data_IF_805709322325
#
_entry.id   IF_805709322325
#
_cell.length_a   1.000
_cell.length_b   1.000
_cell.length_c   1.000
_cell.angle_alpha   90.00
_cell.angle_beta   90.00
_cell.angle_gamma   90.00
#
_symmetry.space_group_name_H-M   'P 1'
#
loop_
_entity.id
_entity.type
_entity.pdbx_description
1 polymer ?
#
# COMPACT_ATOMS: atom_id res chain seq x y z
N UNK A 1 70.09 -49.89 29.87
CA UNK A 1 68.66 -49.10 30.94
C UNK A 1 68.43 -47.73 30.27
N UNK A 2 67.34 -48.08 30.10
CA UNK A 2 66.49 -47.52 28.93
C UNK A 2 65.96 -45.85 29.34
N UNK A 3 66.44 -45.11 28.40
CA UNK A 3 65.86 -43.64 28.70
C UNK A 3 64.15 -42.95 28.21
N UNK A 4 63.14 -43.18 28.83
CA UNK A 4 62.11 -42.69 28.20
C UNK A 4 61.90 -41.42 26.90
N UNK A 5 60.96 -41.55 26.29
CA UNK A 5 60.54 -41.09 24.99
C UNK A 5 59.20 -39.77 25.94
N UNK A 6 59.69 -38.83 26.15
CA UNK A 6 58.30 -38.03 26.43
C UNK A 6 57.63 -37.56 25.70
N UNK A 7 56.39 -38.18 24.82
CA UNK A 7 55.26 -37.72 23.78
C UNK A 7 54.54 -36.77 23.90
N UNK A 8 54.52 -35.42 23.83
CA UNK A 8 53.77 -34.64 23.80
C UNK A 8 52.63 -34.51 23.00
N UNK A 9 51.37 -34.57 23.78
CA UNK A 9 50.08 -34.59 23.02
C UNK A 9 49.74 -33.36 23.30
N UNK A 10 49.52 -32.29 22.33
CA UNK A 10 48.69 -31.61 21.58
C UNK A 10 47.47 -31.62 21.94
N UNK A 11 46.97 -31.54 22.24
CA UNK A 11 45.00 -31.51 21.91
C UNK A 11 44.81 -30.27 21.45
N UNK A 12 44.70 -30.47 20.43
CA UNK A 12 44.34 -29.29 19.50
C UNK A 12 42.67 -29.05 19.48
N UNK A 13 41.84 -28.20 20.85
CA UNK A 13 40.65 -27.81 20.94
C UNK A 13 40.46 -26.86 20.02
N UNK A 14 39.51 -27.90 18.76
CA UNK A 14 38.81 -26.73 18.10
C UNK A 14 37.77 -26.60 18.91
N UNK A 15 37.96 -24.55 19.20
CA UNK A 15 36.89 -23.93 19.63
C UNK A 15 35.53 -23.67 18.26
N UNK A 16 34.92 -24.48 17.98
CA UNK A 16 34.03 -24.37 16.95
C UNK A 16 33.06 -22.79 17.51
N UNK A 17 33.67 -21.72 17.27
CA UNK A 17 33.32 -20.44 17.14
C UNK A 17 31.91 -20.78 16.66
N UNK A 18 30.73 -21.04 17.15
CA UNK A 18 29.48 -21.04 16.48
C UNK A 18 29.37 -19.52 16.27
N UNK A 19 29.52 -19.71 14.83
CA UNK A 19 28.83 -17.85 14.06
C UNK A 19 27.29 -18.15 14.28
N UNK A 20 26.58 -17.46 15.21
CA UNK A 20 25.08 -17.14 14.87
C UNK A 20 25.15 -16.28 14.04
N UNK A 21 25.22 -17.04 12.81
CA UNK A 21 24.69 -16.19 11.43
C UNK A 21 23.15 -16.17 11.58
N UNK A 22 22.97 -15.17 12.00
CA UNK A 22 21.47 -13.98 12.02
C UNK A 22 20.61 -14.15 10.89
N UNK A 23 19.87 -15.57 10.64
CA UNK A 23 19.18 -16.06 9.54
C UNK A 23 17.99 -15.31 9.77
N UNK A 24 18.58 -13.71 8.66
CA UNK A 24 17.71 -13.21 8.06
C UNK A 24 17.32 -13.58 6.77
N UNK A 25 15.79 -14.25 7.05
CA UNK A 25 15.18 -14.05 5.95
C UNK A 25 14.87 -13.26 4.40
N UNK A 26 15.47 -13.89 3.27
CA UNK A 26 15.68 -12.59 1.74
C UNK A 26 14.00 -12.53 2.15
N UNK A 27 13.13 -11.99 1.73
CA UNK A 27 12.08 -10.90 1.62
C UNK A 27 11.67 -10.73 0.08
N UNK A 28 10.88 -11.07 -0.81
CA UNK A 28 10.65 -10.62 -2.14
C UNK A 28 9.77 -10.84 -2.51
N UNK A 29 9.03 -9.38 -3.46
CA UNK A 29 7.85 -9.95 -3.58
C UNK A 29 7.30 -8.91 -4.91
N UNK A 30 6.74 -9.07 -5.92
CA UNK A 30 6.27 -8.20 -7.35
C UNK A 30 5.47 -7.21 -7.01
N UNK A 31 6.29 -6.08 -7.44
CA UNK A 31 4.34 -4.73 -6.72
C UNK A 31 5.05 -4.11 -8.41
N UNK A 32 3.38 -4.67 -9.09
CA UNK A 32 3.32 -4.19 -10.18
C UNK A 32 4.39 -4.34 -11.50
N UNK A 33 5.00 -5.41 -11.40
CA UNK A 33 5.99 -5.88 -12.45
C UNK A 33 7.39 -4.94 -11.88
N UNK A 34 7.60 -4.86 -10.70
CA UNK A 34 8.69 -4.45 -10.13
C UNK A 34 9.31 -5.24 -8.83
N UNK A 35 10.34 -5.93 -8.74
CA UNK A 35 10.47 -6.73 -7.43
C UNK A 35 10.65 -5.72 -6.66
N UNK A 36 10.67 -5.60 -5.32
CA UNK A 36 10.94 -5.43 -4.09
C UNK A 36 11.07 -6.52 -3.28
N UNK A 37 12.75 -6.26 -2.76
CA UNK A 37 13.51 -7.13 -2.23
C UNK A 37 13.81 -6.54 -0.74
N UNK A 38 13.63 -7.34 0.21
CA UNK A 38 14.48 -6.98 1.75
C UNK A 38 14.96 -8.04 2.88
N UNK A 39 15.93 -7.83 3.52
CA UNK A 39 16.05 -8.78 4.71
C UNK A 39 15.10 -8.65 5.36
N UNK A 40 14.61 -9.53 6.19
CA UNK A 40 13.38 -9.14 7.75
C UNK A 40 13.65 -10.65 8.40
N UNK A 41 13.78 -10.52 9.36
CA UNK A 41 14.30 -11.57 10.73
C UNK A 41 12.60 -12.24 11.68
N UNK A 42 12.34 -12.94 10.96
CA UNK A 42 10.78 -13.10 11.51
C UNK A 42 11.08 -13.74 12.42
N UNK A 43 12.15 -13.97 12.74
CA UNK A 43 12.32 -14.63 14.70
C UNK A 43 12.58 -13.37 15.82
N UNK A 44 12.18 -12.15 14.79
CA UNK A 44 12.48 -11.02 16.04
C UNK A 44 11.13 -9.60 15.78
N UNK A 45 9.95 -10.80 15.57
CA UNK A 45 8.82 -10.50 15.86
C UNK A 45 8.19 -9.60 16.89
N UNK A 46 7.45 -8.31 16.92
CA UNK A 46 7.07 -8.08 17.89
C UNK A 46 5.26 -8.86 17.95
N UNK A 47 5.25 -9.86 18.91
CA UNK A 47 4.06 -10.37 18.96
C UNK A 47 3.02 -9.27 20.62
N UNK A 48 2.12 -8.93 19.30
CA UNK A 48 1.49 -7.73 19.70
C UNK A 48 -0.40 -8.54 20.52
N UNK A 49 -0.37 -8.46 21.33
CA UNK A 49 -1.70 -9.34 22.02
C UNK A 49 -2.25 -8.54 22.75
N UNK A 50 -1.47 -7.38 23.30
CA UNK A 50 -2.94 -6.14 23.71
C UNK A 50 -3.70 -5.47 23.42
N UNK A 51 -4.84 -4.91 24.04
CA UNK A 51 -5.48 -3.78 23.42
C UNK A 51 -5.13 -2.73 23.55
N UNK A 52 -5.32 -1.89 22.33
CA UNK A 52 -4.79 -0.96 22.02
C UNK A 52 -4.36 0.02 22.59
N UNK A 53 -3.26 0.53 23.12
CA UNK A 53 -3.30 1.78 24.39
C UNK A 53 -2.30 2.23 23.70
N UNK A 54 -2.29 4.30 24.51
CA UNK A 54 -1.24 4.52 24.36
C UNK A 54 0.08 4.12 24.94
N UNK A 55 0.06 3.34 25.59
CA UNK A 55 1.53 2.77 26.70
C UNK A 55 2.14 2.19 25.50
N UNK A 56 1.27 0.97 25.43
CA UNK A 56 1.88 -0.45 24.65
C UNK A 56 2.00 -0.08 22.78
N UNK A 57 1.18 0.91 22.55
CA UNK A 57 1.92 1.55 20.97
C UNK A 57 3.52 2.38 21.17
N UNK A 58 3.18 2.86 21.80
CA UNK A 58 4.59 4.12 22.31
C UNK A 58 5.64 2.67 22.49
N UNK A 59 5.25 1.58 23.05
CA UNK A 59 6.35 0.51 23.61
C UNK A 59 6.66 -0.34 22.14
N UNK A 60 5.71 -0.71 21.55
CA UNK A 60 5.91 -1.52 20.36
C UNK A 60 6.45 -0.44 19.54
N UNK A 61 6.52 1.02 19.21
CA UNK A 61 7.59 2.13 18.26
C UNK A 61 8.43 2.00 19.16
N UNK A 62 9.33 2.05 20.57
CA UNK A 62 10.34 2.27 20.63
C UNK A 62 11.15 1.06 20.28
N UNK A 63 10.55 -0.33 20.50
CA UNK A 63 10.97 -1.30 20.49
C UNK A 63 11.34 -1.58 18.76
N UNK A 64 10.95 -1.06 17.83
CA UNK A 64 10.94 -1.22 16.05
C UNK A 64 12.03 -0.38 16.57
N UNK A 65 12.28 0.80 16.32
CA UNK A 65 13.26 1.77 16.81
C UNK A 65 14.66 1.50 17.00
N UNK A 66 14.90 0.51 18.57
CA UNK A 66 15.87 0.11 19.01
C UNK A 66 16.57 -0.87 18.23
N UNK A 67 15.88 -1.83 18.21
CA UNK A 67 16.27 -3.32 17.36
C UNK A 67 16.39 -3.00 15.94
N UNK A 68 16.22 -2.08 15.22
CA UNK A 68 16.51 -1.43 13.83
C UNK A 68 16.00 -2.60 12.95
N UNK A 69 15.13 -3.80 13.16
CA UNK A 69 14.39 -4.68 12.62
C UNK A 69 13.68 -4.43 11.64
N UNK A 70 13.51 -3.19 11.23
CA UNK A 70 12.61 -3.03 9.78
C UNK A 70 13.64 -1.88 9.03
N UNK A 71 14.91 -1.85 9.18
CA UNK A 71 15.78 -0.89 8.55
C UNK A 71 15.88 -1.53 7.01
N UNK A 72 16.28 -2.59 6.51
CA UNK A 72 16.25 -3.59 5.81
C UNK A 72 15.06 -3.23 4.65
N UNK A 73 13.50 -2.87 5.13
CA UNK A 73 12.30 -2.79 4.69
C UNK A 73 12.28 -1.52 4.27
N UNK A 74 12.90 -0.16 5.71
CA UNK A 74 12.66 0.92 5.21
C UNK A 74 13.78 1.57 4.40
N UNK A 75 14.86 0.69 4.20
CA UNK A 75 15.68 1.32 2.76
C UNK A 75 15.32 0.66 1.39
N UNK A 76 14.58 -0.50 1.59
CA UNK A 76 14.16 -1.32 0.11
C UNK A 76 13.01 -0.13 -0.33
N UNK A 77 11.72 0.15 0.55
CA UNK A 77 10.77 1.35 0.50
C UNK A 77 11.09 2.72 0.07
N UNK A 78 12.13 3.08 0.63
CA UNK A 78 12.95 4.36 0.47
C UNK A 78 13.57 4.35 -0.96
N UNK A 79 14.01 2.75 -1.37
CA UNK A 79 14.43 2.81 -2.97
C UNK A 79 13.85 2.73 -4.16
N UNK A 80 12.48 2.05 -3.82
CA UNK A 80 11.61 2.28 -4.65
C UNK A 80 10.98 3.61 -4.80
N UNK A 81 10.79 4.47 -3.70
CA UNK A 81 9.74 5.38 -4.03
C UNK A 81 11.32 6.93 -4.70
N UNK A 82 12.63 6.47 -4.51
CA UNK A 82 13.42 7.09 -5.28
C UNK A 82 13.59 6.90 -6.69
N UNK A 83 12.96 5.63 -7.07
CA UNK A 83 13.85 4.97 -8.44
C UNK A 83 12.32 5.56 -9.22
N UNK A 84 10.98 5.51 -8.88
CA UNK A 84 9.91 5.47 -9.05
C UNK A 84 8.99 6.56 -9.09
N UNK A 85 8.64 7.14 -8.21
CA UNK A 85 8.57 8.43 -7.66
C UNK A 85 7.23 8.25 -7.63
N UNK A 86 6.21 6.94 -7.04
CA UNK A 86 4.75 7.05 -6.83
C UNK A 86 4.14 7.72 -6.22
N UNK A 87 2.82 7.36 -6.78
CA UNK A 87 1.89 8.71 -5.82
C UNK A 87 1.33 7.97 -4.32
N UNK A 88 0.96 8.96 -3.49
CA UNK A 88 1.15 8.61 -2.55
C UNK A 88 0.20 7.86 -1.90
N UNK A 89 -0.79 7.43 -3.02
CA UNK A 89 -1.83 6.31 -2.92
C UNK A 89 -1.39 5.21 -3.63
N UNK A 90 -0.32 4.90 -4.28
CA UNK A 90 0.44 3.45 -4.95
C UNK A 90 1.43 3.71 -3.77
N UNK A 91 1.97 4.62 -3.47
CA UNK A 91 2.88 3.95 -2.15
C UNK A 91 2.25 3.63 -0.95
N UNK A 92 1.70 3.81 -0.56
CA UNK A 92 0.58 3.47 0.55
C UNK A 92 -0.01 1.66 0.16
N UNK A 93 -0.16 1.07 -0.98
CA UNK A 93 -0.52 0.40 -1.92
C UNK A 93 0.96 -0.61 -1.33
N UNK A 94 1.96 -0.32 -1.59
CA UNK A 94 2.99 -0.84 -1.51
C UNK A 94 3.04 -1.04 0.13
N UNK A 95 3.34 0.24 1.23
CA UNK A 95 2.82 -0.71 2.50
C UNK A 95 2.44 -1.51 3.00
N UNK A 96 1.20 -1.08 2.03
CA UNK A 96 0.29 -2.51 2.64
C UNK A 96 0.72 -3.52 2.20
N UNK A 97 0.68 -3.68 1.31
CA UNK A 97 1.67 -5.40 1.07
C UNK A 97 2.70 -5.44 1.69
N UNK A 98 4.00 -4.77 1.79
CA UNK A 98 5.07 -4.71 2.26
C UNK A 98 4.51 -5.21 4.15
N UNK A 99 3.88 -4.72 4.56
CA UNK A 99 3.16 -4.63 5.74
C UNK A 99 2.18 -6.47 5.96
N UNK A 100 1.62 -6.83 4.75
CA UNK A 100 1.15 -8.11 4.67
C UNK A 100 1.80 -9.21 4.52
N UNK A 101 2.71 -9.03 3.65
CA UNK A 101 4.19 -10.12 3.66
C UNK A 101 4.39 -9.98 4.83
N UNK A 102 5.13 -9.77 5.91
CA UNK A 102 5.97 -9.59 6.99
C UNK A 102 4.80 -9.75 7.95
N UNK A 103 3.93 -9.05 8.29
CA UNK A 103 2.90 -9.12 9.36
C UNK A 103 1.59 -9.39 8.80
N UNK A 104 1.09 -10.89 8.30
CA UNK A 104 -0.09 -10.94 7.65
C UNK A 104 -1.80 -10.40 8.49
N UNK A 105 -2.16 -9.66 7.99
CA UNK A 105 -3.13 -9.09 8.29
C UNK A 105 -4.29 -10.67 9.23
N UNK A 106 -4.12 -11.31 8.85
CA UNK A 106 -5.45 -12.35 9.52
C UNK A 106 -4.72 -13.17 10.41
N UNK A 107 -3.35 -13.16 10.75
CA UNK A 107 -2.54 -13.81 11.38
C UNK A 107 -2.95 -12.94 13.08
N UNK A 108 -2.27 -11.45 12.53
CA UNK A 108 -2.52 -10.69 13.61
C UNK A 108 -3.36 -9.16 13.00
N UNK A 109 -4.81 -8.83 13.25
CA UNK A 109 -4.65 -7.41 12.56
C UNK A 109 -4.40 -6.04 13.02
N UNK A 110 -4.03 -6.45 14.38
CA UNK A 110 -3.98 -4.94 15.03
C UNK A 110 -1.73 -4.97 14.60
N UNK A 111 -1.47 -5.89 14.95
CA UNK A 111 -0.11 -5.73 14.38
C UNK A 111 -0.06 -5.05 12.82
N UNK A 112 -0.36 -6.01 11.78
CA UNK A 112 -0.46 -5.39 10.44
C UNK A 112 -0.73 -3.86 9.95
N UNK A 113 -1.59 -3.59 11.25
CA UNK A 113 -2.27 -2.22 11.66
C UNK A 113 -0.73 -1.19 11.73
N UNK A 114 -0.41 -1.65 13.27
CA UNK A 114 0.63 -0.92 13.56
C UNK A 114 1.78 -0.67 12.24
N UNK A 115 2.60 -2.06 11.64
CA UNK A 115 3.49 -2.14 10.83
C UNK A 115 3.05 -0.94 9.79
N UNK A 116 2.09 -0.49 9.42
CA UNK A 116 1.53 0.36 8.21
C UNK A 116 1.59 1.51 8.56
N UNK A 117 1.05 1.70 9.87
CA UNK A 117 1.59 3.32 10.46
C UNK A 117 2.75 2.99 10.82
N UNK A 118 3.67 2.17 11.60
CA UNK A 118 5.09 2.81 11.46
C UNK A 118 5.62 3.02 10.43
N UNK A 119 5.47 2.57 9.20
CA UNK A 119 6.09 2.47 8.13
C UNK A 119 5.60 3.43 7.04
N UNK A 120 3.89 4.71 7.33
CA UNK A 120 4.08 5.65 7.11
C UNK A 120 4.71 6.64 7.72
N UNK A 121 4.51 6.55 8.97
CA UNK A 121 5.80 7.60 10.14
C UNK A 121 7.20 7.59 9.62
N UNK A 122 7.46 6.32 9.57
CA UNK A 122 8.99 6.57 8.75
C UNK A 122 9.24 6.65 7.58
N UNK A 123 7.90 6.95 6.87
CA UNK A 123 7.96 7.70 5.36
C UNK A 123 8.11 9.33 5.83
N UNK A 124 7.52 10.22 6.51
CA UNK A 124 7.61 11.20 7.03
C UNK A 124 6.19 11.80 7.27
N UNK A 125 5.15 11.07 6.80
CA UNK A 125 3.43 11.44 6.98
C UNK A 125 3.29 11.65 7.77
N UNK A 126 2.40 12.72 8.19
CA UNK A 126 1.43 13.26 9.48
C UNK A 126 0.39 12.43 9.67
N UNK A 127 0.41 11.38 10.71
CA UNK A 127 -1.01 10.49 11.00
C UNK A 127 -1.47 10.72 12.19
N UNK A 128 -2.32 10.04 12.42
CA UNK A 128 -3.17 9.84 14.16
C UNK A 128 -3.66 8.50 14.14
N UNK A 129 -3.66 8.38 15.58
CA UNK A 129 -4.18 6.94 15.75
C UNK A 129 -5.13 7.06 16.81
N UNK A 130 -6.25 6.45 16.66
CA UNK A 130 -7.37 6.32 17.53
C UNK A 130 -7.85 4.82 17.92
N UNK A 131 -8.25 4.57 19.02
CA UNK A 131 -9.04 3.41 19.60
C UNK A 131 -10.35 3.57 20.36
N UNK A 132 -10.78 2.36 20.16
CA UNK A 132 -11.83 1.78 21.01
C UNK A 132 -11.94 0.66 21.29
N UNK A 133 -12.17 -0.04 22.69
CA UNK A 133 -11.76 -1.36 22.95
C UNK A 133 -10.41 -1.93 21.77
N UNK A 134 -10.83 -2.66 20.82
CA UNK A 134 -9.65 -3.86 20.48
C UNK A 134 -9.85 -3.30 19.01
N UNK A 135 -10.40 -1.94 18.73
CA UNK A 135 -10.68 -1.62 17.42
C UNK A 135 -8.98 0.10 17.51
N UNK A 136 -8.45 -0.38 16.64
CA UNK A 136 -7.43 0.83 16.06
C UNK A 136 -7.86 1.29 14.85
N UNK A 137 -8.42 2.67 14.58
CA UNK A 137 -7.95 3.23 13.65
C UNK A 137 -7.09 4.19 13.28
N UNK A 138 -6.33 4.15 11.93
CA UNK A 138 -5.44 5.01 11.87
C UNK A 138 -5.54 6.13 10.63
N UNK A 139 -5.51 6.79 11.05
CA UNK A 139 -5.83 8.22 10.11
C UNK A 139 -4.55 8.60 9.12
N UNK A 140 -4.74 9.25 8.58
CA UNK A 140 -3.61 9.99 7.56
C UNK A 140 -3.84 11.26 7.58
N UNK A 141 -2.81 12.49 7.37
CA UNK A 141 -3.02 14.01 6.80
C UNK A 141 -3.52 14.00 5.52
N UNK A 142 -4.63 14.63 5.49
CA UNK A 142 -4.62 14.76 3.82
C UNK A 142 -5.09 16.43 3.51
N UNK A 143 -5.14 16.89 2.56
CA UNK A 143 -5.68 18.63 2.24
C UNK A 143 -6.62 17.91 1.22
N UNK A 144 -7.07 17.23 1.15
CA UNK A 144 -7.58 16.51 -0.74
C UNK A 144 -8.56 16.39 -0.30
N UNK A 145 -10.27 16.17 -0.42
CA UNK A 145 -11.74 16.63 0.18
C UNK A 145 -11.91 14.96 -0.68
N UNK A 146 -12.35 14.14 0.64
CA UNK A 146 -12.54 12.92 0.49
C UNK A 146 -14.30 12.84 0.94
N UNK A 147 -14.42 12.09 0.83
CA UNK A 147 -16.09 11.56 1.15
C UNK A 147 -16.33 10.28 1.16
N UNK A 148 -17.51 10.09 1.98
CA UNK A 148 -17.74 8.57 2.29
C UNK A 148 -17.00 7.39 2.76
N UNK A 149 -15.91 8.29 3.64
CA UNK A 149 -15.16 7.60 4.99
C UNK A 149 -14.99 8.57 5.64
N UNK A 150 -14.79 8.10 7.04
CA UNK A 150 -14.65 8.76 8.41
C UNK A 150 -13.08 9.70 7.99
N UNK A 151 -13.44 11.14 8.59
CA UNK A 151 -12.31 12.01 8.96
C UNK A 151 -11.99 12.57 10.33
N UNK A 152 -11.26 12.93 10.78
CA UNK A 152 -10.96 13.87 12.05
C UNK A 152 -10.59 15.45 11.91
N UNK A 153 -11.05 16.43 12.02
CA UNK A 153 -10.11 17.55 12.00
C UNK A 153 -9.52 17.96 13.56
N UNK A 154 -8.29 17.92 13.34
CA UNK A 154 -7.20 18.43 14.76
C UNK A 154 -6.74 19.71 13.90
N UNK A 155 -6.55 20.34 14.54
CA UNK A 155 -5.65 22.11 14.43
C UNK A 155 -6.05 22.49 13.23
N UNK A 156 -6.91 22.55 12.63
CA UNK A 156 -7.57 22.89 11.23
C UNK A 156 -6.90 21.91 9.95
N UNK A 157 -6.67 20.52 10.35
CA UNK A 157 -6.34 19.88 9.55
C UNK A 157 -6.97 18.46 9.05
N UNK A 158 -6.98 18.02 8.03
CA UNK A 158 -8.15 16.86 8.07
C UNK A 158 -7.20 15.55 8.34
N UNK A 159 -7.89 14.78 8.55
CA UNK A 159 -7.05 13.25 9.02
C UNK A 159 -8.18 12.11 8.64
N UNK A 160 -7.68 11.24 7.30
CA UNK A 160 -8.42 10.54 7.28
C UNK A 160 -7.94 9.46 7.00
N UNK A 161 -8.95 8.39 7.53
CA UNK A 161 -9.00 6.88 8.02
C UNK A 161 -8.99 6.03 7.20
N UNK A 162 -7.87 5.39 7.10
CA UNK A 162 -6.90 4.46 6.24
C UNK A 162 -7.17 3.42 6.20
N UNK A 163 -8.07 2.42 7.13
CA UNK A 163 -8.36 1.39 7.49
C UNK A 163 -10.13 1.25 8.14
N UNK A 164 -10.63 2.19 7.88
CA UNK A 164 -12.46 2.08 7.95
C UNK A 164 -12.78 0.64 7.44
N UNK A 165 -12.60 0.70 6.10
CA UNK A 165 -13.05 -0.55 5.25
C UNK A 165 -12.68 -1.72 5.84
N UNK A 166 -11.52 -2.02 6.84
CA UNK A 166 -11.35 -3.15 7.67
C UNK A 166 -11.73 -3.98 8.60
N UNK A 167 -12.56 -2.89 8.71
CA UNK A 167 -14.35 -3.18 9.80
C UNK A 167 -15.46 -2.96 8.95
N UNK A 168 -15.45 -3.53 7.67
CA UNK A 168 -17.06 -3.85 7.48
C UNK A 168 -17.48 -2.38 6.56
N UNK A 169 -16.52 -1.22 6.88
CA UNK A 169 -17.35 -0.16 6.84
C UNK A 169 -18.55 0.00 7.50
N UNK A 170 -18.66 -0.09 8.99
CA UNK A 170 -20.11 -0.09 9.36
C UNK A 170 -20.03 0.38 10.85
N UNK A 171 -18.96 1.22 11.20
CA UNK A 171 -18.28 1.38 12.72
C UNK A 171 -19.83 2.46 13.12
N UNK A 172 -20.90 2.37 14.15
CA UNK A 172 -21.60 3.32 14.49
C UNK A 172 -20.37 4.08 15.49
N UNK A 173 -20.30 5.39 14.94
CA UNK A 173 -19.32 6.44 16.22
C UNK A 173 -20.09 7.02 16.67
N UNK A 174 -21.53 7.15 17.09
CA UNK A 174 -22.16 7.79 18.04
C UNK A 174 -22.11 7.12 19.25
N UNK A 175 -22.03 5.02 18.99
CA UNK A 175 -22.13 4.08 20.12
C UNK A 175 -20.56 3.97 20.52
N UNK A 176 -19.67 4.08 19.52
CA UNK A 176 -18.47 4.05 19.56
C UNK A 176 -17.60 5.01 19.81
N UNK A 177 -17.15 4.90 20.93
CA UNK A 177 -16.57 6.83 21.02
C UNK A 177 -14.76 6.37 21.06
N UNK A 178 -14.11 6.62 20.43
CA UNK A 178 -12.74 6.33 19.86
C UNK A 178 -12.13 7.60 20.45
N UNK A 179 -11.24 7.16 21.22
CA UNK A 179 -10.05 8.24 22.12
C UNK A 179 -8.64 8.15 20.97
N UNK A 180 -8.30 9.58 20.89
CA UNK A 180 -6.83 9.21 20.51
C UNK A 180 -5.88 9.52 20.77
N UNK A 181 -4.47 8.64 20.28
CA UNK A 181 -3.05 8.47 21.05
C UNK A 181 -2.42 9.80 21.00
N UNK A 182 -1.67 10.22 21.70
CA UNK A 182 -0.92 11.09 22.04
C UNK A 182 0.80 10.50 21.98
N UNK A 183 0.95 10.85 21.04
CA UNK A 183 2.32 9.74 20.50
C UNK A 183 3.59 10.56 20.08
N UNK A 184 4.25 10.49 20.98
CA UNK A 184 5.30 11.56 20.97
C UNK A 184 5.79 11.84 19.84
N UNK A 185 6.26 10.19 18.82
CA UNK A 185 6.55 10.21 17.53
C UNK A 185 5.88 11.13 16.35
N UNK A 186 5.23 11.33 16.63
CA UNK A 186 4.13 12.52 15.54
C UNK A 186 4.17 13.86 15.45
N UNK A 187 5.19 14.70 16.81
CA UNK A 187 5.68 15.75 16.38
C UNK A 187 6.41 16.36 15.70
N UNK A 188 7.30 15.31 14.58
CA UNK A 188 8.00 15.91 13.91
C UNK A 188 7.43 15.49 12.39
N UNK A 189 6.18 15.02 11.78
CA UNK A 189 6.36 14.67 10.82
C UNK A 189 4.73 15.73 10.09
N UNK A 190 5.45 16.14 9.17
CA UNK A 190 4.79 17.30 8.56
C UNK A 190 3.68 16.89 7.00
N UNK A 191 4.49 15.96 6.46
CA UNK A 191 4.38 15.37 4.97
C UNK A 191 2.55 15.44 4.87
N UNK A 192 1.72 15.73 3.91
CA UNK A 192 0.32 15.38 3.72
C UNK A 192 0.18 14.65 2.44
N UNK A 193 -0.42 13.64 2.87
CA UNK A 193 -0.64 12.57 1.96
C UNK A 193 -1.62 12.98 1.06
N UNK A 194 -1.39 12.53 -0.29
CA UNK A 194 -2.54 12.98 -1.70
C UNK A 194 -2.87 11.73 -2.32
N UNK A 195 -4.59 11.84 -2.43
CA UNK A 195 -4.92 11.01 -3.04
C UNK A 195 -5.17 10.81 -4.32
N UNK A 196 -4.70 12.37 -5.03
CA UNK A 196 -4.11 12.03 -6.55
C UNK A 196 -3.21 11.12 -7.24
N UNK A 197 -3.77 10.74 -8.03
CA UNK A 197 -2.97 9.29 -9.06
C UNK A 197 -2.59 10.24 -10.21
N UNK A 198 -1.70 10.57 -10.18
CA UNK A 198 -1.10 11.23 -12.00
C UNK A 198 -0.50 10.13 -13.01
N UNK A 199 0.30 9.13 -12.51
CA UNK A 199 1.03 8.04 -13.24
C UNK A 199 0.30 6.60 -12.66
N UNK A 200 -0.01 5.72 -13.20
CA UNK A 200 0.08 4.74 -13.10
C UNK A 200 1.47 3.87 -12.89
N UNK A 201 1.43 2.35 -12.54
CA UNK A 201 2.80 1.72 -12.43
C UNK A 201 2.86 1.25 -14.18
N UNK A 202 4.04 0.97 -14.20
CA UNK A 202 4.72 0.17 -15.44
C UNK A 202 4.39 -1.19 -15.16
N UNK A 203 3.02 -1.68 -15.96
CA UNK A 203 2.74 -3.10 -15.92
C UNK A 203 3.23 -4.01 -16.86
N UNK A 204 3.66 -5.18 -16.64
CA UNK A 204 4.68 -6.04 -17.65
C UNK A 204 3.17 -6.21 -18.61
N UNK A 205 3.84 -6.44 -19.81
CA UNK A 205 2.80 -6.52 -21.15
C UNK A 205 2.21 -8.06 -20.92
N UNK A 206 2.62 -9.31 -20.00
CA UNK A 206 1.90 -10.18 -19.99
C UNK A 206 0.70 -10.26 -18.96
N UNK A 207 0.71 -8.77 -18.12
CA UNK A 207 -0.59 -8.76 -17.48
C UNK A 207 -1.78 -8.08 -18.00
N UNK A 208 -1.69 -7.83 -19.30
CA UNK A 208 -2.92 -7.34 -19.84
C UNK A 208 -3.37 -8.92 -20.67
N UNK A 209 -5.28 -8.45 -20.05
CA UNK A 209 -5.95 -9.36 -21.36
C UNK A 209 -6.98 -8.12 -21.86
N UNK A 210 -6.93 -9.12 -23.28
CA UNK A 210 -8.53 -8.64 -24.31
C UNK A 210 -9.21 -8.56 -23.46
N UNK A 211 -10.21 -7.05 -23.41
CA UNK A 211 -11.71 -7.26 -22.80
C UNK A 211 -12.10 -7.03 -24.06
N UNK A 212 -13.54 -7.48 -24.17
CA UNK A 212 -14.51 -7.21 -25.75
C UNK A 212 -15.38 -6.04 -24.84
N UNK A 213 -15.50 -5.00 -25.46
CA UNK A 213 -16.72 -4.26 -25.60
C UNK A 213 -17.76 -4.34 -26.60
N UNK A 214 -18.89 -4.13 -26.37
CA UNK A 214 -20.05 -4.33 -26.73
C UNK A 214 -21.33 -3.07 -26.41
N UNK A 215 -21.29 -2.12 -28.01
CA UNK A 215 -22.83 -1.09 -27.43
C UNK A 215 -23.31 -1.16 -28.54
N UNK A 216 -24.90 -0.93 -28.32
CA UNK A 216 -25.80 -0.33 -29.95
C UNK A 216 -26.14 1.17 -29.57
N UNK A 217 -26.25 1.71 -30.79
CA UNK A 217 -26.59 3.10 -30.84
C UNK A 217 -27.24 3.12 -32.28
N UNK A 218 -28.34 4.01 -32.07
CA UNK A 218 -29.52 3.32 -33.09
C UNK A 218 -29.63 1.51 -33.63
N UNK A 219 -29.58 1.68 -35.09
CA UNK A 219 -29.39 0.01 -35.84
C UNK A 219 -28.05 -0.34 -35.63
N UNK A 220 -27.29 0.14 -35.30
CA UNK A 220 -25.42 0.03 -35.21
C UNK A 220 -25.22 -0.78 -34.18
N UNK A 221 -24.66 -2.02 -34.36
CA UNK A 221 -23.95 -3.02 -33.26
C UNK A 221 -22.42 -2.57 -33.13
N UNK A 222 -21.56 -1.89 -31.82
CA UNK A 222 -20.25 -1.49 -31.59
C UNK A 222 -19.40 -2.30 -31.49
N UNK A 223 -18.69 -3.23 -31.90
CA UNK A 223 -17.68 -4.46 -30.84
C UNK A 223 -16.12 -3.51 -30.92
N UNK A 224 -15.68 -3.72 -30.03
CA UNK A 224 -14.02 -3.37 -29.54
C UNK A 224 -13.44 -4.44 -28.80
N UNK A 225 -11.92 -4.84 -29.28
CA UNK A 225 -11.59 -5.40 -28.40
C UNK A 225 -10.28 -4.87 -28.08
N UNK A 226 -10.02 -4.49 -26.24
CA UNK A 226 -9.28 -3.42 -25.76
C UNK A 226 -8.51 -4.44 -24.67
N UNK A 227 -7.51 -3.53 -24.79
CA UNK A 227 -6.32 -4.07 -23.14
C UNK A 227 -6.55 -3.84 -22.24
N UNK A 228 -6.57 -4.50 -21.04
CA UNK A 228 -7.12 -4.02 -19.73
C UNK A 228 -6.17 -4.73 -19.04
N UNK A 229 -5.84 -4.08 -17.71
CA UNK A 229 -4.93 -4.91 -16.75
C UNK A 229 -5.71 -5.48 -15.15
N UNK A 230 -5.99 -6.18 -15.17
CA UNK A 230 -6.74 -6.75 -13.68
C UNK A 230 -6.50 -5.98 -12.45
N UNK A 231 -5.33 -5.45 -12.35
CA UNK A 231 -4.51 -5.21 -10.99
C UNK A 231 -4.78 -3.48 -11.12
N UNK A 232 -5.33 -3.08 -11.98
CA UNK A 232 -6.27 -2.03 -11.59
C UNK A 232 -7.14 -1.60 -10.55
N UNK A 233 -7.99 -3.05 -10.49
CA UNK A 233 -8.58 -3.22 -9.62
C UNK A 233 -8.44 -3.61 -8.40
N UNK A 234 -7.43 -3.82 -8.19
CA UNK A 234 -6.22 -4.25 -6.46
C UNK A 234 -5.50 -2.26 -6.13
N UNK A 235 -5.44 -1.85 -7.29
CA UNK A 235 -4.98 -0.25 -6.91
C UNK A 235 -6.18 0.25 -6.73
N UNK A 236 -7.43 0.23 -6.93
CA UNK A 236 -8.37 1.57 -6.74
C UNK A 236 -9.16 0.57 -5.50
N UNK A 237 -8.76 -0.77 -4.91
CA UNK A 237 -9.71 -1.51 -3.91
C UNK A 237 -9.35 -0.21 -2.85
N UNK A 238 -10.48 0.16 -1.70
CA UNK A 238 -10.61 0.77 -1.38
C UNK A 238 -10.51 2.33 -1.29
N UNK A 239 -9.71 2.94 -2.60
CA UNK A 239 -9.72 4.27 -2.91
C UNK A 239 -10.94 4.89 -2.53
N UNK A 240 -10.79 6.15 -1.74
CA UNK A 240 -11.77 6.70 -1.27
C UNK A 240 -12.74 7.40 -2.44
N UNK A 241 -13.85 7.67 -2.39
CA UNK A 241 -14.54 8.72 -3.22
C UNK A 241 -13.69 10.42 -2.83
N UNK A 242 -13.33 10.82 -3.98
CA UNK A 242 -12.37 12.18 -4.32
C UNK A 242 -13.26 12.97 -4.80
N UNK A 243 -12.63 14.49 -4.83
CA UNK A 243 -13.21 15.14 -6.12
C UNK A 243 -13.25 14.88 -7.64
N UNK A 244 -14.38 15.37 -8.25
CA UNK A 244 -13.95 14.91 -9.81
C UNK A 244 -13.20 15.13 -10.56
N UNK A 245 -12.61 16.43 -10.43
CA UNK A 245 -11.06 16.41 -11.00
C UNK A 245 -10.19 15.70 -10.82
N UNK A 246 -9.94 14.87 -9.31
CA UNK A 246 -9.23 14.27 -9.54
C UNK A 246 -9.24 12.31 -10.22
N UNK A 247 -10.57 12.49 -9.90
CA UNK A 247 -10.73 11.23 -10.82
C UNK A 247 -11.20 11.38 -12.41
N UNK A 248 -11.34 12.60 -13.48
CA UNK A 248 -11.13 12.62 -14.58
C UNK A 248 -10.10 12.27 -15.09
N UNK A 249 -9.32 13.36 -14.00
CA UNK A 249 -7.61 13.52 -14.40
C UNK A 249 -6.60 12.07 -14.10
N UNK A 250 -7.70 11.03 -13.12
CA UNK A 250 -6.61 9.93 -13.14
C UNK A 250 -6.73 9.02 -14.77
N UNK A 251 -4.92 8.64 -14.75
CA UNK A 251 -4.93 8.29 -15.82
C UNK A 251 -5.25 6.61 -16.35
N UNK A 252 -5.46 6.53 -17.38
CA UNK A 252 -5.48 5.09 -18.09
C UNK A 252 -4.28 4.34 -18.21
N UNK A 253 -3.96 3.39 -18.32
CA UNK A 253 -2.45 2.75 -18.67
C UNK A 253 -2.04 2.68 -20.13
N UNK A 254 -0.85 3.20 -20.54
CA UNK A 254 -0.75 2.91 -21.86
C UNK A 254 -1.16 2.38 -22.74
N UNK A 255 -1.47 0.85 -22.62
CA UNK A 255 -1.49 -0.26 -23.50
C UNK A 255 -3.69 0.00 -23.21
N UNK A 256 -4.35 0.13 -22.40
CA UNK A 256 -5.55 0.29 -22.25
C UNK A 256 -5.47 1.81 -23.53
N UNK A 257 -4.63 2.72 -23.23
CA UNK A 257 -4.53 3.60 -24.15
C UNK A 257 -4.41 3.67 -25.82
N UNK A 258 -3.81 2.95 -26.13
CA UNK A 258 -3.14 2.38 -27.33
C UNK A 258 -4.27 2.00 -28.18
N UNK A 259 -4.65 0.90 -27.22
CA UNK A 259 -6.02 -0.25 -27.58
C UNK A 259 -7.24 0.89 -27.86
N UNK A 260 -7.42 1.29 -27.10
CA UNK A 260 -8.85 2.01 -27.14
C UNK A 260 -9.10 3.69 -27.77
N UNK A 261 -8.15 4.33 -27.86
CA UNK A 261 -8.16 5.91 -28.17
C UNK A 261 -8.17 5.79 -29.83
N UNK A 262 -7.35 4.85 -30.46
CA UNK A 262 -7.46 5.01 -31.80
C UNK A 262 -8.79 4.32 -32.58
N UNK A 263 -9.56 3.09 -31.62
CA UNK A 263 -10.31 2.89 -32.20
C UNK A 263 -11.81 4.32 -31.88
N UNK A 264 -11.76 4.75 -30.46
CA UNK A 264 -12.87 5.85 -30.76
C UNK A 264 -12.74 7.12 -32.02
N UNK A 265 -11.29 7.36 -31.60
CA UNK A 265 -11.24 8.36 -32.52
C UNK A 265 -11.63 7.84 -34.38
N UNK A 266 -11.52 7.14 -34.97
CA UNK A 266 -11.86 6.44 -36.04
C UNK A 266 -13.84 6.93 -36.16
N UNK A 267 -14.25 6.34 -34.81
CA UNK A 267 -15.41 6.20 -35.46
C UNK A 267 -16.26 8.15 -34.65
N UNK A 268 -15.85 8.83 -34.14
CA UNK A 268 -16.38 10.07 -34.32
C UNK A 268 -15.47 10.75 -35.01
N UNK A 269 -14.37 11.33 -35.55
CA UNK A 269 -14.04 11.32 -36.86
C UNK A 269 -14.43 12.10 -38.16
N UNK A 270 -15.62 10.85 -38.79
CA UNK A 270 -17.02 11.26 -39.39
C UNK A 270 -18.16 12.11 -38.74
N UNK A 271 -17.91 11.97 -37.83
CA UNK A 271 -19.21 12.98 -37.08
C UNK A 271 -19.14 14.21 -37.39
N UNK A 272 -20.17 14.95 -37.07
CA UNK A 272 -20.42 16.15 -36.50
C UNK A 272 -20.16 16.28 -34.96
N UNK A 273 -20.29 17.13 -33.93
CA UNK A 273 -19.77 17.79 -32.62
C UNK A 273 -21.09 16.76 -31.80
N UNK A 274 -22.57 17.41 -32.20
CA UNK A 274 -23.79 16.63 -31.50
C UNK A 274 -23.22 14.93 -31.81
N UNK A 275 -23.59 14.19 -32.72
CA UNK A 275 -23.26 13.07 -33.06
C UNK A 275 -22.39 12.60 -32.46
N UNK A 276 -21.00 12.73 -32.51
CA UNK A 276 -19.67 12.44 -31.61
C UNK A 276 -19.83 12.62 -30.31
N UNK A 277 -20.45 13.41 -29.45
CA UNK A 277 -20.37 13.77 -28.19
C UNK A 277 -21.80 12.69 -28.05
N UNK A 278 -22.84 12.62 -28.53
CA UNK A 278 -23.94 11.46 -28.36
C UNK A 278 -23.05 9.92 -28.51
N UNK A 279 -22.47 9.51 -29.32
CA UNK A 279 -21.59 8.41 -29.06
C UNK A 279 -20.83 8.58 -28.36
N UNK A 280 -19.89 8.88 -27.72
CA UNK A 280 -19.04 9.01 -26.34
C UNK A 280 -19.90 9.05 -25.67
N UNK A 281 -20.86 9.40 -25.04
CA UNK A 281 -21.73 9.22 -23.93
C UNK A 281 -22.45 8.06 -24.02
N UNK A 282 -23.11 7.37 -25.08
CA UNK A 282 -23.75 5.69 -25.09
C UNK A 282 -22.46 4.87 -25.24
N UNK A 283 -21.19 5.05 -25.64
CA UNK A 283 -20.24 4.38 -25.25
C UNK A 283 -19.98 4.04 -24.04
N UNK A 284 -20.05 5.13 -23.33
CA UNK A 284 -19.35 5.16 -21.52
C UNK A 284 -20.19 4.98 -20.77
N UNK A 285 -21.76 4.50 -20.99
CA UNK A 285 -22.76 4.44 -20.59
C UNK A 285 -22.98 2.82 -20.52
N UNK A 286 -22.85 2.28 -22.38
CA UNK A 286 -23.13 0.74 -22.12
C UNK A 286 -21.91 -0.16 -22.77
N UNK A 287 -21.21 0.16 -23.25
CA UNK A 287 -20.13 -1.02 -23.63
C UNK A 287 -19.01 -1.19 -22.59
N UNK A 288 -19.30 -0.84 -21.74
CA UNK A 288 -18.44 -1.63 -20.05
C UNK A 288 -19.57 -2.51 -19.20
N UNK A 289 -20.91 -2.20 -19.47
CA UNK A 289 -22.14 -3.26 -19.12
C UNK A 289 -21.72 -4.53 -19.15
#
# INVERSE_FOLDING_TARGET
MKSLLTIWFTLLSCMFMVNAQERKDSVVFDFYGNAVGFCFDKTQFVDYVSKPSEKDIQTFYNYLERSKILKGTIAALNQYRKKYVPDDWLYYQLVRKTAQTISPKQDNYLRYTLYKWYLMVQSGYRTLLSVHDERLLFYIQSTDNIYNIPYRVKDGLQYVCLNYHDYGSNIDFSKNQFSELQLQVLENNTQSFSYKIEKLPDFSKADYINKNLQFKLNDFEYNFKIKVNPDLKTIFKNYPVVDYSLQFNTPVSEATRASLIPLLEKQVKKLNIKNGVDYLMQFARYAFV
#
